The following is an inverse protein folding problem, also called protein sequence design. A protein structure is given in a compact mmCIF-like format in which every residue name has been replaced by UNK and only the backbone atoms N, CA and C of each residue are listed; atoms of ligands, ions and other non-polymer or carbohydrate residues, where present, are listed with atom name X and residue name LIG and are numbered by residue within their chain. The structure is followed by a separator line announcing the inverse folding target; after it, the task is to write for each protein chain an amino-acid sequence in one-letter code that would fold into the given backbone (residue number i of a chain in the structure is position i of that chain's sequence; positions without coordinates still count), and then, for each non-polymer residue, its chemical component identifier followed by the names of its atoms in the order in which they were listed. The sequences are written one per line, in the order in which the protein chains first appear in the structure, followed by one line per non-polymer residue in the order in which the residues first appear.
data_IF_753175102806
#
_entry.id   IF_753175102806
#
_cell.length_a   1.000
_cell.length_b   1.000
_cell.length_c   1.000
_cell.angle_alpha   90.00
_cell.angle_beta   90.00
_cell.angle_gamma   90.00
#
_symmetry.space_group_name_H-M   'P 1'
#
loop_
_entity.id
_entity.type
_entity.pdbx_description
1 polymer ?
#
# COMPACT_ATOMS: atom_id res chain seq x y z
N UNK A 1 15.50 -22.91 -5.07
CA UNK A 1 15.42 -22.10 -4.30
C UNK A 1 14.44 -22.12 -3.30
N UNK A 2 14.68 -21.74 -2.45
CA UNK A 2 14.12 -21.84 -0.79
C UNK A 2 14.59 -19.74 -0.67
N UNK A 3 13.33 -18.96 -0.68
CA UNK A 3 13.26 -17.89 -0.84
C UNK A 3 13.98 -17.46 0.98
N UNK A 4 14.09 -15.86 1.38
CA UNK A 4 14.23 -15.25 2.61
C UNK A 4 12.85 -15.33 2.97
N UNK A 5 13.16 -15.25 4.45
CA UNK A 5 11.80 -15.29 5.21
C UNK A 5 11.39 -13.90 5.25
N UNK A 6 11.97 -12.84 5.11
CA UNK A 6 11.70 -11.59 4.64
C UNK A 6 11.17 -11.05 3.40
N UNK A 7 11.36 -12.01 2.16
CA UNK A 7 10.88 -12.05 0.91
C UNK A 7 9.66 -12.69 0.90
N UNK A 8 9.56 -13.70 1.86
CA UNK A 8 7.85 -14.61 1.98
C UNK A 8 7.17 -14.04 2.45
N UNK A 9 7.50 -13.36 4.01
CA UNK A 9 6.43 -12.06 4.69
C UNK A 9 5.75 -11.20 3.74
N UNK A 10 7.15 -10.44 3.09
CA UNK A 10 6.43 -9.46 1.92
C UNK A 10 5.34 -9.68 1.13
N UNK A 11 5.78 -10.97 0.28
CA UNK A 11 5.15 -11.61 -0.96
C UNK A 11 3.27 -12.23 -0.17
N UNK A 12 3.53 -12.40 1.37
CA UNK A 12 2.12 -13.17 1.72
C UNK A 12 1.52 -11.52 2.15
N UNK A 13 2.13 -10.56 2.57
CA UNK A 13 0.99 -9.38 2.31
C UNK A 13 1.09 -8.71 0.97
N UNK A 14 1.44 -8.33 0.44
CA UNK A 14 1.15 -8.43 -0.83
C UNK A 14 0.11 -9.19 -1.54
N UNK A 15 0.15 -10.24 -1.33
CA UNK A 15 -0.96 -11.13 -1.40
C UNK A 15 -2.38 -10.86 -0.87
N UNK A 16 -2.02 -10.55 0.40
CA UNK A 16 -3.38 -9.78 1.31
C UNK A 16 -4.24 -9.07 0.84
N UNK A 17 -2.67 -7.96 0.28
CA UNK A 17 -3.43 -6.81 -0.16
C UNK A 17 -4.38 -7.04 -2.08
N UNK A 18 -3.34 -7.60 -2.26
CA UNK A 18 -4.54 -8.24 -3.85
C UNK A 18 -5.45 -8.83 -3.75
N UNK A 19 -5.88 -9.61 -2.25
CA UNK A 19 -6.96 -9.78 -2.30
C UNK A 19 -8.08 -9.03 -1.87
N UNK A 20 -7.46 -8.00 -1.03
CA UNK A 20 -8.29 -6.77 -0.86
C UNK A 20 -8.68 -5.90 -2.00
N UNK A 21 -7.60 -5.96 -3.17
CA UNK A 21 -8.11 -5.32 -4.26
C UNK A 21 -9.31 -5.70 -4.89
N UNK A 22 -9.40 -7.44 -5.10
CA UNK A 22 -10.33 -8.14 -5.33
C UNK A 22 -11.42 -7.80 -4.79
N UNK A 23 -11.71 -7.76 -3.54
CA UNK A 23 -13.33 -8.07 -2.81
C UNK A 23 -13.59 -6.26 -3.15
N UNK A 24 -12.17 -5.30 -2.94
CA UNK A 24 -12.79 -3.45 -3.43
C UNK A 24 -13.38 -3.77 -4.78
N UNK A 25 -12.96 -4.55 -5.82
CA UNK A 25 -13.47 -4.31 -7.09
C UNK A 25 -14.78 -4.81 -6.83
N UNK A 26 -15.30 -5.83 -6.30
CA UNK A 26 -16.39 -6.32 -6.08
C UNK A 26 -17.11 -5.22 -5.30
N UNK A 27 -16.77 -4.65 -4.62
CA UNK A 27 -17.55 -3.81 -3.88
C UNK A 27 -17.56 -1.85 -4.67
N UNK A 28 -16.86 -1.94 -5.88
CA UNK A 28 -16.64 -0.91 -6.51
C UNK A 28 -17.68 -1.37 -7.54
N UNK A 29 -18.00 -2.31 -8.18
CA UNK A 29 -18.86 -2.61 -9.39
C UNK A 29 -21.00 -2.70 -8.90
N UNK A 30 -20.44 -2.82 -7.28
CA UNK A 30 -21.54 -3.08 -7.23
C UNK A 30 -21.90 -1.30 -7.09
N UNK A 31 -21.27 -0.11 -6.38
CA UNK A 31 -21.57 0.83 -5.89
C UNK A 31 -22.02 1.95 -7.66
N UNK A 32 -20.99 1.18 -8.91
CA UNK A 32 -21.39 1.36 -10.34
C UNK A 32 -22.56 1.29 -11.06
N UNK A 33 -23.21 -0.20 -10.29
CA UNK A 33 -24.41 -0.86 -10.58
C UNK A 33 -25.57 0.07 -10.07
N UNK A 34 -25.63 0.29 -9.28
CA UNK A 34 -26.45 1.00 -8.06
C UNK A 34 -26.81 2.55 -7.73
N UNK A 35 -26.04 3.14 -8.46
CA UNK A 35 -25.80 4.58 -8.12
C UNK A 35 -26.59 5.17 -9.78
N UNK A 36 -27.23 6.36 -9.55
CA UNK A 36 -27.53 6.94 -10.89
C UNK A 36 -26.63 7.50 -11.81
N UNK A 37 -25.55 8.20 -10.86
CA UNK A 37 -24.24 8.53 -12.22
C UNK A 37 -23.89 7.79 -12.62
N UNK A 38 -23.44 6.10 -12.15
CA UNK A 38 -22.76 4.72 -13.12
C UNK A 38 -21.48 5.16 -11.95
N UNK A 39 -21.65 5.03 -11.32
CA UNK A 39 -20.10 5.37 -10.57
C UNK A 39 -19.94 5.11 -9.04
N UNK A 40 -19.31 4.91 -8.81
CA UNK A 40 -18.62 3.93 -7.72
C UNK A 40 -18.58 5.59 -6.41
N UNK A 41 -18.60 5.58 -5.12
CA UNK A 41 -18.20 6.85 -4.18
C UNK A 41 -16.32 6.81 -4.70
N UNK A 42 -16.33 8.11 -4.78
CA UNK A 42 -14.88 8.54 -4.97
C UNK A 42 -13.95 7.64 -4.10
N UNK A 43 -13.77 7.59 -3.31
CA UNK A 43 -13.02 6.64 -2.39
C UNK A 43 -12.83 5.19 -2.10
N UNK A 44 -14.05 4.72 -2.74
CA UNK A 44 -13.95 3.04 -2.88
C UNK A 44 -13.52 3.04 -4.54
N UNK A 45 -13.57 3.50 -5.14
CA UNK A 45 -12.97 3.88 -6.65
C UNK A 45 -11.02 3.91 -5.84
N UNK A 46 -10.84 5.04 -5.51
CA UNK A 46 -9.43 4.73 -4.83
C UNK A 46 -9.27 3.88 -4.05
N UNK A 47 -9.75 3.23 -3.13
CA UNK A 47 -9.52 1.92 -2.34
C UNK A 47 -8.96 1.12 -3.17
N UNK A 48 -10.07 0.86 -4.24
CA UNK A 48 -9.91 -0.47 -5.70
C UNK A 48 -8.58 -0.20 -6.21
N UNK A 49 -8.45 0.74 -6.72
CA UNK A 49 -7.20 1.34 -7.52
C UNK A 49 -5.94 1.58 -6.55
N UNK A 50 -5.78 1.67 -5.73
CA UNK A 50 -4.26 2.02 -5.31
C UNK A 50 -3.83 0.11 -4.40
N UNK A 51 -5.12 -0.31 -3.77
CA UNK A 51 -4.85 -2.07 -3.28
C UNK A 51 -4.34 -2.66 -4.71
N UNK A 52 -4.85 -2.10 -5.52
CA UNK A 52 -4.25 -3.32 -6.78
C UNK A 52 -3.17 -2.66 -7.11
N UNK A 53 -2.31 -1.67 -7.07
CA UNK A 53 -1.32 -0.77 -8.11
C UNK A 53 -0.25 -1.40 -6.57
N UNK A 54 -0.68 -1.12 -4.99
CA UNK A 54 0.03 -1.83 -4.14
C UNK A 54 0.26 -2.53 -3.68
N UNK A 55 -0.12 -4.17 -4.28
CA UNK A 55 -0.13 -5.38 -4.66
C UNK A 55 1.53 -4.86 -5.73
N UNK A 56 1.37 -4.81 -6.74
CA UNK A 56 2.46 -5.15 -7.77
C UNK A 56 4.01 -4.24 -7.14
N UNK A 57 3.40 -2.67 -6.50
CA UNK A 57 4.52 -2.21 -5.86
C UNK A 57 5.07 -3.53 -4.65
N UNK A 58 4.49 -3.89 -3.99
CA UNK A 58 4.85 -4.82 -3.20
C UNK A 58 5.58 -6.19 -3.90
N UNK A 59 5.28 -6.91 -4.88
CA UNK A 59 6.13 -7.43 -5.23
C UNK A 59 7.13 -7.19 -6.06
N UNK A 60 7.34 -5.95 -6.32
CA UNK A 60 8.54 -4.73 -6.38
C UNK A 60 9.24 -5.23 -5.21
N UNK A 61 8.75 -5.07 -4.34
CA UNK A 61 9.41 -4.73 -2.96
C UNK A 61 10.24 -5.66 -2.62
N UNK A 62 9.60 -7.07 -2.82
CA UNK A 62 9.53 -8.53 -2.67
C UNK A 62 11.06 -8.84 -3.57
N UNK A 63 10.87 -8.25 -4.96
CA UNK A 63 12.31 -8.47 -5.32
C UNK A 63 13.48 -7.66 -4.81
N UNK A 64 13.49 -6.58 -4.80
CA UNK A 64 14.30 -6.03 -3.92
C UNK A 64 15.30 -6.83 -3.13
N UNK A 65 14.31 -6.72 -1.63
CA UNK A 65 14.59 -7.85 -0.74
C UNK A 65 15.10 -8.98 -0.78
N UNK A 66 14.64 -9.54 -2.31
CA UNK A 66 15.31 -11.28 -2.16
C UNK A 66 16.41 -11.01 -2.72
N UNK A 67 16.90 -9.80 -3.77
CA UNK A 67 18.44 -9.82 -4.42
C UNK A 67 18.89 -8.52 -3.15
N UNK A 68 18.74 -8.37 -1.88
CA UNK A 68 19.67 -7.29 -1.09
C UNK A 68 20.84 -8.07 -0.29
N UNK A 69 21.95 -7.17 -0.21
CA UNK A 69 22.68 -8.28 0.53
C UNK A 69 22.76 -7.24 1.95
N UNK A 70 21.63 -6.80 2.34
CA UNK A 70 21.69 -6.58 3.57
C UNK A 70 21.15 -7.48 4.44
N UNK A 71 21.33 -7.58 5.65
CA UNK A 71 20.14 -8.52 6.54
C UNK A 71 19.15 -8.78 6.61
N UNK A 72 18.68 -9.87 6.67
CA UNK A 72 17.40 -9.95 6.43
C UNK A 72 16.56 -9.61 7.60
N UNK A 73 16.58 -8.86 8.91
CA UNK A 73 16.32 -7.83 9.76
C UNK A 73 15.74 -5.94 9.11
N UNK A 74 16.61 -5.44 8.00
CA UNK A 74 17.03 -4.87 8.22
C UNK A 74 15.74 -4.15 6.92
N UNK A 75 15.88 -5.81 6.07
CA UNK A 75 14.77 -5.71 4.40
C UNK A 75 13.52 -5.80 5.06
N UNK A 76 13.41 -6.50 6.09
CA UNK A 76 12.20 -6.72 6.75
C UNK A 76 11.60 -5.73 7.33
N UNK A 77 12.39 -4.94 7.80
CA UNK A 77 11.83 -4.02 8.68
C UNK A 77 11.43 -2.56 7.96
N UNK A 78 12.40 -2.10 6.19
CA UNK A 78 11.50 -1.48 5.71
C UNK A 78 10.76 -1.78 4.33
N UNK A 79 10.55 -2.96 4.26
CA UNK A 79 9.15 -3.55 3.78
C UNK A 79 7.73 -3.61 4.30
N UNK A 80 8.04 -4.29 5.62
CA UNK A 80 7.15 -3.83 6.70
C UNK A 80 6.38 -2.20 7.01
N UNK A 81 7.33 -1.51 7.18
CA UNK A 81 7.11 0.19 7.10
C UNK A 81 6.40 0.02 5.82
N UNK A 82 6.67 0.38 4.93
CA UNK A 82 5.91 0.55 3.40
C UNK A 82 4.57 -0.18 3.25
N UNK A 83 4.85 -1.45 3.44
CA UNK A 83 3.52 -2.37 3.25
C UNK A 83 2.08 -1.85 4.76
N UNK A 84 2.77 -1.51 5.37
CA UNK A 84 1.91 -1.04 6.84
C UNK A 84 1.32 0.72 5.98
N UNK A 85 2.22 1.34 5.79
CA UNK A 85 1.24 2.47 5.15
C UNK A 85 0.32 2.33 3.78
N UNK A 86 0.74 1.50 2.75
CA UNK A 86 -0.15 0.73 1.86
C UNK A 86 -1.22 0.62 2.54
N UNK A 87 -1.54 -0.71 3.43
CA UNK A 87 -2.65 -1.03 4.13
C UNK A 87 -3.47 0.03 4.50
N UNK A 88 -2.55 0.75 5.58
CA UNK A 88 -2.80 1.99 6.20
C UNK A 88 -4.26 3.24 5.46
N UNK A 89 -3.07 3.52 3.86
CA UNK A 89 -4.08 3.91 2.97
C UNK A 89 -5.16 3.24 2.75
N UNK A 90 -5.33 2.35 2.41
CA UNK A 90 -6.06 1.58 1.60
C UNK A 90 -7.54 1.24 2.92
N UNK A 91 -7.09 1.00 3.97
CA UNK A 91 -8.03 1.15 5.04
C UNK A 91 -8.86 2.54 5.33
N UNK A 92 -8.30 3.52 5.29
CA UNK A 92 -8.26 4.81 5.45
C UNK A 92 -9.88 5.07 3.61
N UNK A 93 -9.32 5.16 2.90
CA UNK A 93 -10.05 5.07 1.81
C UNK A 93 -11.10 4.06 1.78
N UNK A 94 -11.12 2.76 1.68
CA UNK A 94 -12.17 1.94 2.26
C UNK A 94 -13.34 2.38 3.57
N UNK A 95 -13.08 3.24 4.57
CA UNK A 95 -13.83 3.89 5.34
C UNK A 95 -14.56 4.90 5.34
N UNK A 96 -14.10 5.77 4.32
CA UNK A 96 -14.08 7.10 3.64
C UNK A 96 -15.26 6.72 2.84
N UNK A 97 -15.10 5.42 1.86
CA UNK A 97 -15.83 4.89 0.69
C UNK A 97 -17.16 4.46 1.50
N UNK A 98 -16.96 3.90 2.75
CA UNK A 98 -18.61 3.03 3.99
C UNK A 98 -19.25 4.60 4.19
N UNK A 99 -18.65 5.24 4.99
CA UNK A 99 -18.77 6.61 5.71
C UNK A 99 -19.63 7.46 4.65
N UNK A 100 -18.73 7.66 3.32
CA UNK A 100 -19.40 8.50 2.60
C UNK A 100 -19.23 9.93 3.10
N UNK A 101 -18.25 9.98 3.93
CA UNK A 101 -18.09 11.45 4.85
C UNK A 101 -17.60 12.56 3.94
N UNK A 102 -16.18 12.07 3.15
CA UNK A 102 -15.60 13.23 2.16
C UNK A 102 -15.95 12.76 0.82
N UNK A 103 -15.64 13.45 0.11
CA UNK A 103 -14.81 13.35 -1.76
C UNK A 103 -12.94 14.10 -1.73
N UNK A 104 -12.94 15.21 -0.51
CA UNK A 104 -11.48 14.83 -0.71
C UNK A 104 -11.26 15.49 0.59
N UNK A 105 -10.14 14.33 1.41
CA UNK A 105 -10.05 14.78 2.85
C UNK A 105 -8.94 15.92 3.44
N UNK A 106 -8.34 16.25 2.23
CA UNK A 106 -7.17 17.43 2.17
C UNK A 106 -7.94 18.37 2.00
N UNK A 107 -9.65 18.98 1.71
CA UNK A 107 -10.17 19.46 1.28
C UNK A 107 -9.94 20.65 2.82
N UNK A 108 -9.81 22.18 2.55
CA UNK A 108 -9.69 23.08 3.52
C UNK A 108 -8.54 22.87 4.58
N UNK A 109 -9.02 22.80 5.83
CA UNK A 109 -7.47 22.63 7.14
C UNK A 109 -7.97 21.18 7.25
N UNK A 110 -6.13 20.77 7.34
CA UNK A 110 -5.69 19.25 7.12
C UNK A 110 -5.29 19.68 8.71
N UNK A 111 -6.61 18.17 9.43
CA UNK A 111 -5.95 17.77 11.08
C UNK A 111 -5.00 17.40 10.61
N UNK A 112 -4.15 17.86 12.22
CA UNK A 112 -2.68 17.70 12.97
C UNK A 112 -2.55 16.13 12.57
N UNK A 113 -3.18 15.23 13.01
CA UNK A 113 -3.29 14.00 12.39
C UNK A 113 -2.95 13.24 11.16
N UNK A 114 -4.01 13.78 10.48
CA UNK A 114 -3.96 13.47 8.80
C UNK A 114 -2.20 14.04 7.92
N UNK A 115 -1.62 15.57 8.62
CA UNK A 115 -0.41 15.89 8.57
C UNK A 115 0.19 14.93 8.65
N UNK A 116 0.48 14.63 10.21
CA UNK A 116 1.62 13.80 11.23
C UNK A 116 1.73 12.56 9.94
N UNK A 117 0.75 11.84 9.83
CA UNK A 117 0.12 10.58 9.16
C UNK A 117 1.26 10.63 7.53
N UNK A 118 0.35 11.58 6.71
CA UNK A 118 1.45 11.96 5.27
C UNK A 118 2.77 12.18 5.63
N UNK A 119 3.77 13.18 6.89
CA UNK A 119 4.96 12.91 7.00
C UNK A 119 5.48 11.56 7.32
N UNK A 120 4.72 10.98 7.91
CA UNK A 120 4.97 9.37 8.37
C UNK A 120 5.13 8.71 6.96
N UNK A 121 4.46 8.47 6.39
CA UNK A 121 4.12 8.42 5.01
C UNK A 121 5.41 8.25 3.67
N UNK A 122 5.70 9.77 3.83
CA UNK A 122 6.34 10.21 3.26
C UNK A 122 7.67 9.41 3.29
N UNK A 123 8.32 10.18 4.78
CA UNK A 123 9.14 9.01 5.07
C UNK A 123 9.74 7.72 5.39
N UNK A 124 8.43 7.25 5.29
CA UNK A 124 8.60 5.39 5.46
C UNK A 124 8.63 4.85 3.94
N UNK A 125 7.41 5.69 3.32
CA UNK A 125 7.87 4.82 2.00
C UNK A 125 9.26 5.39 1.35
N UNK A 126 9.53 6.47 0.87
CA UNK A 126 10.50 6.60 0.43
C UNK A 126 11.91 5.99 1.10
N UNK A 127 11.84 6.42 2.61
CA UNK A 127 12.84 6.26 3.51
C UNK A 127 13.33 4.55 3.25
N UNK A 128 12.34 3.72 3.42
CA UNK A 128 12.15 1.98 3.27
C UNK A 128 12.91 1.82 1.86
N UNK A 129 12.31 2.20 0.92
CA UNK A 129 12.53 1.48 -0.40
C UNK A 129 14.16 2.08 -0.75
N UNK A 130 14.62 3.42 -0.04
CA UNK A 130 15.70 3.46 -0.39
C UNK A 130 17.08 2.97 0.39
N UNK A 131 16.69 1.64 1.99
CA UNK A 131 17.25 0.79 1.91
C UNK A 131 17.15 -0.63 0.93
N UNK A 132 15.84 -0.62 0.76
CA UNK A 132 15.70 -1.83 0.17
C UNK A 132 16.61 -1.57 -1.33
N UNK A 133 16.44 -0.45 -2.10
CA UNK A 133 17.41 -0.01 -3.55
C UNK A 133 19.12 -0.38 -2.73
N UNK A 134 19.33 0.05 -1.94
CA UNK A 134 21.05 0.53 -1.54
C UNK A 134 21.36 -1.27 -1.35
N UNK A 135 20.16 -2.08 -0.65
CA UNK A 135 20.98 -3.24 -0.48
C UNK A 135 21.04 -4.30 -1.65
N UNK A 136 20.40 -3.66 -2.77
CA UNK A 136 20.15 -4.67 -3.94
C UNK A 136 21.20 -4.25 -4.84
N UNK A 137 21.46 -2.36 -4.64
CA UNK A 137 22.84 -2.13 -5.31
C UNK A 137 23.89 -2.81 -4.94
N UNK A 138 24.24 -2.85 -3.53
CA UNK A 138 25.24 -3.27 -3.04
C UNK A 138 25.69 -5.20 -3.15
N UNK A 139 23.94 -5.73 -3.13
CA UNK A 139 24.01 -7.36 -3.35
C UNK A 139 24.32 -7.37 -5.25
N UNK A 140 24.06 -6.96 -5.81
CA UNK A 140 24.27 -6.72 -7.66
C UNK A 140 25.52 -6.54 -8.17
N UNK A 141 26.09 -5.80 -7.89
CA UNK A 141 27.22 -4.27 -8.19
C UNK A 141 28.61 -4.50 -7.40
#
# INVERSE_FOLDING_TARGET
MDLGIDTRVTLLATGLIFLSALLLGAWKYHGIRTSAEGAAHVYVDIAHRAALMYSFAGVLLAVFTELSAWPTIVNLSADLVILGFFAGAIASYALHGAKRDTTNQFAGTIPAGLRLSMYGLIAGEVGGFLVLFSGFVAGQF
#
